data_IF_119013924691
#
_entry.id   IF_119013924691
#
_cell.length_a   1.000
_cell.length_b   1.000
_cell.length_c   1.000
_cell.angle_alpha   90.00
_cell.angle_beta   90.00
_cell.angle_gamma   90.00
#
_symmetry.space_group_name_H-M   'P 1'
#
loop_
_entity.id
_entity.type
_entity.pdbx_description
1 polymer ?
2 non-polymer ?
3 non-polymer ?
4 non-polymer ?
5 water ?
#
# COMPACT_ATOMS: atom_id res chain seq x y z
N UNK A 2 5.67 1.59 19.09
CA UNK A 2 4.69 1.08 18.14
C UNK A 2 4.72 1.92 16.86
N UNK A 3 4.41 1.28 15.75
CA UNK A 3 4.41 1.96 14.47
C UNK A 3 5.64 1.61 13.65
N UNK A 4 5.59 1.96 12.37
CA UNK A 4 6.67 1.63 11.43
C UNK A 4 7.96 2.31 11.86
N UNK A 5 9.05 1.53 12.01
CA UNK A 5 10.31 2.14 12.47
C UNK A 5 11.11 2.81 11.35
N UNK A 6 10.64 2.71 10.12
CA UNK A 6 11.43 3.16 8.97
C UNK A 6 10.93 4.45 8.36
N UNK A 7 9.64 4.74 8.54
CA UNK A 7 9.03 5.98 8.07
C UNK A 7 8.21 6.55 9.22
N UNK A 8 7.75 7.79 9.09
CA UNK A 8 7.08 8.50 10.18
C UNK A 8 5.60 8.80 9.88
N UNK A 9 4.79 8.85 10.94
CA UNK A 9 3.40 9.28 10.86
C UNK A 9 2.94 9.66 12.24
N UNK A 10 1.90 10.50 12.29
CA UNK A 10 1.32 10.95 13.56
C UNK A 10 1.07 12.44 13.60
N UNK A 11 0.80 12.94 14.81
CA UNK A 11 0.53 14.35 15.04
C UNK A 11 1.65 15.26 14.54
N UNK A 12 1.30 16.28 13.78
CA UNK A 12 2.28 17.29 13.34
C UNK A 12 2.61 18.24 14.48
N UNK A 13 3.90 18.59 14.59
CA UNK A 13 4.36 19.52 15.60
C UNK A 13 5.79 19.90 15.24
N UNK A 14 6.45 20.63 16.13
CA UNK A 14 7.86 20.96 15.93
C UNK A 14 8.72 19.72 15.74
N UNK A 15 8.28 18.60 16.31
CA UNK A 15 9.03 17.35 16.27
C UNK A 15 8.60 16.45 15.12
N UNK A 16 7.51 16.82 14.46
CA UNK A 16 7.07 16.12 13.27
C UNK A 16 6.52 17.16 12.32
N UNK A 17 7.40 17.94 11.69
CA UNK A 17 6.94 19.05 10.86
C UNK A 17 6.40 18.58 9.50
N UNK A 18 5.50 19.36 8.92
CA UNK A 18 4.94 19.00 7.63
C UNK A 18 4.55 20.29 6.90
N UNK A 19 5.28 20.58 5.83
CA UNK A 19 5.13 21.85 5.12
C UNK A 19 4.69 21.63 3.68
N UNK A 20 3.62 22.32 3.29
CA UNK A 20 3.10 22.23 1.93
C UNK A 20 4.09 22.85 0.95
N UNK A 21 4.29 22.19 -0.19
CA UNK A 21 5.16 22.73 -1.23
C UNK A 21 4.38 23.67 -2.14
N UNK A 22 5.02 24.76 -2.57
CA UNK A 22 4.35 25.67 -3.51
C UNK A 22 4.32 25.07 -4.91
N UNK A 23 3.40 25.55 -5.74
CA UNK A 23 3.37 25.14 -7.13
C UNK A 23 2.52 23.92 -7.42
N UNK A 24 1.87 23.39 -6.40
CA UNK A 24 0.94 22.27 -6.58
C UNK A 24 -0.49 22.81 -6.70
N UNK A 25 -1.30 22.62 -5.67
CA UNK A 25 -2.69 23.08 -5.73
C UNK A 25 -2.85 24.46 -5.07
N UNK A 26 -3.97 25.16 -5.38
CA UNK A 26 -4.12 26.52 -4.84
C UNK A 26 -4.19 26.55 -3.30
N UNK A 27 -3.93 27.72 -2.69
CA UNK A 27 -3.78 27.82 -1.23
C UNK A 27 -4.98 27.35 -0.41
N UNK A 28 -6.19 27.43 -0.97
CA UNK A 28 -7.37 26.98 -0.24
C UNK A 28 -7.80 25.56 -0.58
N UNK A 29 -7.02 24.86 -1.40
CA UNK A 29 -7.38 23.53 -1.85
C UNK A 29 -7.43 22.51 -0.72
N UNK A 30 -8.27 21.51 -0.89
CA UNK A 30 -8.34 20.43 0.09
C UNK A 30 -7.61 19.20 -0.43
N UNK A 31 -7.35 18.24 0.45
CA UNK A 31 -6.76 17.00 0.00
C UNK A 31 -7.64 16.29 -1.03
N UNK A 32 -8.96 16.34 -0.82
CA UNK A 32 -9.89 15.78 -1.77
C UNK A 32 -9.76 16.45 -3.14
N UNK A 33 -9.65 17.79 -3.17
CA UNK A 33 -9.43 18.49 -4.45
C UNK A 33 -8.21 17.90 -5.17
N UNK A 34 -7.11 17.77 -4.43
CA UNK A 34 -5.86 17.25 -5.00
C UNK A 34 -6.04 15.81 -5.48
N UNK A 35 -6.74 15.00 -4.69
CA UNK A 35 -6.90 13.60 -5.00
C UNK A 35 -7.79 13.39 -6.23
N UNK A 36 -8.88 14.14 -6.31
CA UNK A 36 -9.78 14.04 -7.44
C UNK A 36 -9.04 14.41 -8.71
N UNK A 37 -8.36 15.55 -8.70
CA UNK A 37 -7.60 15.98 -9.87
C UNK A 37 -6.54 14.96 -10.26
N UNK A 38 -5.79 14.48 -9.27
CA UNK A 38 -4.72 13.53 -9.52
C UNK A 38 -5.29 12.22 -10.06
N UNK A 39 -6.39 11.75 -9.49
CA UNK A 39 -7.04 10.52 -9.94
C UNK A 39 -7.41 10.60 -11.43
N UNK A 40 -7.95 11.75 -11.84
CA UNK A 40 -8.37 11.96 -13.22
C UNK A 40 -7.15 11.97 -14.13
N UNK A 41 -6.14 12.75 -13.75
CA UNK A 41 -4.89 12.82 -14.52
C UNK A 41 -4.23 11.45 -14.66
N UNK A 42 -4.25 10.64 -13.62
CA UNK A 42 -3.61 9.32 -13.68
C UNK A 42 -4.35 8.36 -14.59
N UNK A 43 -5.68 8.41 -14.57
CA UNK A 43 -6.47 7.62 -15.52
C UNK A 43 -6.09 8.00 -16.95
N UNK A 44 -5.94 9.29 -17.21
CA UNK A 44 -5.59 9.74 -18.55
C UNK A 44 -4.18 9.28 -18.95
N UNK A 45 -3.25 9.34 -18.01
CA UNK A 45 -1.87 8.97 -18.29
C UNK A 45 -1.77 7.50 -18.71
N UNK A 46 -2.66 6.68 -18.16
CA UNK A 46 -2.68 5.26 -18.45
C UNK A 46 -3.57 4.87 -19.63
N UNK A 47 -4.20 5.87 -20.26
CA UNK A 47 -5.11 5.61 -21.37
C UNK A 47 -6.41 4.94 -20.96
N UNK A 48 -6.82 5.13 -19.72
CA UNK A 48 -8.07 4.55 -19.24
C UNK A 48 -9.25 5.42 -19.69
N UNK A 49 -10.43 4.80 -19.75
CA UNK A 49 -11.65 5.51 -20.13
C UNK A 49 -12.01 6.64 -19.17
N UNK A 50 -12.26 7.84 -19.70
CA UNK A 50 -12.69 8.97 -18.86
C UNK A 50 -13.93 8.67 -18.02
N UNK A 51 -14.88 7.92 -18.55
CA UNK A 51 -16.06 7.55 -17.77
C UNK A 51 -15.68 6.75 -16.54
N UNK A 52 -14.63 5.95 -16.66
CA UNK A 52 -14.15 5.16 -15.52
C UNK A 52 -13.46 6.05 -14.48
N UNK A 53 -12.71 7.04 -14.97
CA UNK A 53 -12.12 8.04 -14.10
C UNK A 53 -13.19 8.79 -13.30
N UNK A 54 -14.22 9.24 -14.01
CA UNK A 54 -15.33 9.94 -13.39
C UNK A 54 -16.00 9.08 -12.33
N UNK A 55 -16.21 7.81 -12.63
CA UNK A 55 -16.78 6.89 -11.66
C UNK A 55 -15.88 6.75 -10.43
N UNK A 56 -14.57 6.71 -10.64
CA UNK A 56 -13.62 6.58 -9.55
C UNK A 56 -13.67 7.80 -8.62
N UNK A 57 -13.80 8.98 -9.23
CA UNK A 57 -13.96 10.23 -8.49
C UNK A 57 -15.22 10.21 -7.65
N UNK A 58 -16.33 9.83 -8.25
CA UNK A 58 -17.59 9.76 -7.53
C UNK A 58 -17.48 8.83 -6.34
N UNK A 59 -16.83 7.70 -6.55
CA UNK A 59 -16.66 6.72 -5.49
C UNK A 59 -15.82 7.29 -4.34
N UNK A 60 -14.72 7.95 -4.70
CA UNK A 60 -13.82 8.55 -3.71
C UNK A 60 -14.54 9.61 -2.86
N UNK A 61 -15.30 10.48 -3.50
CA UNK A 61 -16.06 11.50 -2.78
C UNK A 61 -17.07 10.89 -1.84
N UNK A 62 -17.77 9.86 -2.32
CA UNK A 62 -18.81 9.21 -1.56
C UNK A 62 -18.25 8.57 -0.29
N UNK A 63 -17.15 7.85 -0.43
CA UNK A 63 -16.62 7.06 0.67
C UNK A 63 -15.70 7.84 1.59
N UNK A 64 -14.97 8.81 1.03
CA UNK A 64 -13.92 9.49 1.79
C UNK A 64 -14.11 11.00 1.94
N UNK A 65 -15.06 11.56 1.19
CA UNK A 65 -15.26 12.99 1.17
C UNK A 65 -15.49 13.59 2.54
N UNK A 66 -16.18 12.85 3.41
CA UNK A 66 -16.44 13.31 4.77
C UNK A 66 -15.17 13.67 5.51
N UNK A 67 -14.09 12.92 5.25
CA UNK A 67 -12.84 13.14 5.97
C UNK A 67 -11.73 13.80 5.16
N UNK A 68 -11.76 13.60 3.84
CA UNK A 68 -10.66 14.07 3.02
C UNK A 68 -10.72 15.52 2.58
N UNK A 69 -11.83 16.20 2.87
CA UNK A 69 -11.97 17.58 2.43
C UNK A 69 -11.32 18.58 3.38
N UNK A 70 -10.10 18.24 3.79
CA UNK A 70 -9.32 19.02 4.76
C UNK A 70 -8.28 19.87 4.02
N UNK A 71 -7.92 21.03 4.56
CA UNK A 71 -6.98 21.88 3.82
C UNK A 71 -5.58 21.28 3.67
N UNK A 72 -5.01 21.42 2.48
CA UNK A 72 -3.64 20.98 2.26
C UNK A 72 -2.67 21.80 3.12
N UNK A 73 -2.88 23.12 3.19
CA UNK A 73 -1.95 23.96 3.94
C UNK A 73 -2.09 23.71 5.44
N UNK A 74 -0.98 23.79 6.14
CA UNK A 74 -0.97 23.62 7.61
C UNK A 74 -1.73 22.38 8.12
N UNK A 75 -1.32 21.20 7.67
CA UNK A 75 -1.96 19.96 8.11
C UNK A 75 -1.71 19.68 9.60
N UNK A 76 -2.62 18.96 10.23
CA UNK A 76 -2.44 18.61 11.62
C UNK A 76 -1.94 17.19 11.86
N UNK A 77 -1.88 16.39 10.79
CA UNK A 77 -1.50 14.97 10.91
C UNK A 77 -0.64 14.59 9.72
N UNK A 78 0.38 13.79 9.98
CA UNK A 78 1.23 13.24 8.93
C UNK A 78 0.89 11.77 8.74
N UNK A 79 0.19 11.46 7.65
CA UNK A 79 -0.34 10.12 7.43
C UNK A 79 0.77 9.11 7.08
N UNK A 80 0.45 7.83 7.26
CA UNK A 80 1.32 6.70 6.89
C UNK A 80 1.17 6.29 5.43
N UNK A 81 0.02 6.59 4.85
CA UNK A 81 -0.33 6.03 3.55
C UNK A 81 0.54 6.52 2.40
N UNK A 82 1.05 7.74 2.48
CA UNK A 82 1.89 8.31 1.40
C UNK A 82 3.22 8.73 2.01
N UNK A 83 4.30 8.60 1.25
CA UNK A 83 5.63 8.90 1.81
C UNK A 83 5.86 10.38 2.13
N UNK A 84 5.04 11.25 1.54
CA UNK A 84 5.14 12.68 1.88
C UNK A 84 4.22 13.08 3.02
N UNK A 85 3.46 12.11 3.56
CA UNK A 85 2.59 12.40 4.67
C UNK A 85 1.18 12.80 4.30
N UNK A 86 0.90 12.90 3.01
CA UNK A 86 -0.47 13.17 2.56
C UNK A 86 -1.40 12.02 2.95
N UNK A 87 -2.70 12.30 3.13
CA UNK A 87 -3.65 11.26 3.53
C UNK A 87 -4.18 10.44 2.35
N UNK A 88 -3.55 10.54 1.19
CA UNK A 88 -3.90 9.68 0.08
C UNK A 88 -2.66 9.37 -0.75
N UNK A 89 -2.69 8.23 -1.44
CA UNK A 89 -1.56 7.77 -2.26
C UNK A 89 -2.12 7.14 -3.52
N UNK A 90 -1.52 7.46 -4.67
CA UNK A 90 -1.96 6.87 -5.93
C UNK A 90 -1.12 5.63 -6.26
N UNK A 91 -1.76 4.66 -6.91
CA UNK A 91 -1.06 3.46 -7.33
C UNK A 91 -1.60 2.99 -8.68
N UNK A 92 -0.73 2.38 -9.49
CA UNK A 92 -1.14 1.71 -10.73
C UNK A 92 -0.62 0.28 -10.69
N UNK A 93 -1.41 -0.65 -11.19
CA UNK A 93 -1.01 -2.05 -11.20
C UNK A 93 -1.21 -2.65 -12.59
N UNK A 94 -0.15 -3.26 -13.10
CA UNK A 94 -0.17 -3.97 -14.36
C UNK A 94 -0.19 -5.47 -14.09
N UNK A 95 -1.21 -6.15 -14.58
CA UNK A 95 -1.26 -7.60 -14.53
C UNK A 95 -1.15 -8.08 -15.96
N UNK A 96 0.07 -8.42 -16.36
CA UNK A 96 0.33 -8.71 -17.76
C UNK A 96 -0.02 -7.53 -18.67
N UNK A 97 -0.50 -7.84 -19.87
CA UNK A 97 -0.78 -6.81 -20.85
C UNK A 97 -2.09 -6.08 -20.56
N UNK A 98 -2.26 -4.93 -21.20
CA UNK A 98 -3.51 -4.22 -21.13
C UNK A 98 -3.48 -3.04 -20.17
N UNK A 99 -4.55 -2.25 -20.15
CA UNK A 99 -4.65 -1.05 -19.31
C UNK A 99 -4.46 -1.36 -17.83
N UNK A 100 -3.68 -0.53 -17.13
CA UNK A 100 -3.43 -0.73 -15.72
C UNK A 100 -4.66 -0.38 -14.85
N UNK A 101 -4.74 -1.04 -13.70
CA UNK A 101 -5.67 -0.66 -12.65
C UNK A 101 -5.15 0.64 -12.01
N UNK A 102 -6.06 1.55 -11.66
CA UNK A 102 -5.69 2.73 -10.89
C UNK A 102 -6.29 2.55 -9.51
N UNK A 103 -5.47 2.75 -8.49
CA UNK A 103 -5.92 2.60 -7.11
C UNK A 103 -5.62 3.85 -6.32
N UNK A 104 -6.50 4.18 -5.39
CA UNK A 104 -6.19 5.23 -4.43
C UNK A 104 -6.33 4.62 -3.04
N UNK A 105 -5.37 4.91 -2.18
CA UNK A 105 -5.40 4.42 -0.81
C UNK A 105 -5.43 5.66 0.07
N UNK A 106 -6.29 5.64 1.09
CA UNK A 106 -6.53 6.83 1.91
C UNK A 106 -6.53 6.50 3.40
N UNK A 107 -6.34 7.55 4.19
CA UNK A 107 -6.62 7.52 5.61
C UNK A 107 -7.67 8.58 5.92
N UNK A 108 -8.61 8.22 6.78
CA UNK A 108 -9.64 9.15 7.23
C UNK A 108 -9.20 9.78 8.55
N UNK A 109 -8.98 11.10 8.55
CA UNK A 109 -8.58 11.81 9.76
C UNK A 109 -9.75 12.55 10.37
N UNK A 110 -9.70 12.76 11.69
CA UNK A 110 -10.71 13.52 12.41
C UNK A 110 -10.42 15.02 12.40
N UNK A 111 -11.42 15.80 12.77
CA UNK A 111 -11.30 17.26 12.93
C UNK A 111 -11.49 17.60 14.40
N UNK A 112 -10.39 17.92 15.11
CA UNK A 112 -9.00 17.94 14.67
C UNK A 112 -8.40 16.53 14.74
N UNK A 113 -7.26 16.31 14.06
CA UNK A 113 -6.75 14.93 14.03
C UNK A 113 -6.06 14.55 15.34
N UNK A 114 -6.55 13.48 15.95
CA UNK A 114 -5.94 12.94 17.18
C UNK A 114 -5.95 11.43 17.03
N UNK A 115 -5.12 10.73 17.81
CA UNK A 115 -5.13 9.26 17.70
C UNK A 115 -6.53 8.67 17.88
N UNK A 116 -7.23 9.13 18.92
CA UNK A 116 -8.57 8.63 19.22
C UNK A 116 -9.55 8.99 18.11
N UNK A 117 -9.52 10.26 17.70
CA UNK A 117 -10.44 10.72 16.68
C UNK A 117 -10.19 10.05 15.33
N UNK A 118 -8.92 9.89 14.98
CA UNK A 118 -8.58 9.25 13.71
C UNK A 118 -8.99 7.79 13.67
N UNK A 119 -8.74 7.06 14.77
CA UNK A 119 -9.12 5.67 14.79
C UNK A 119 -10.64 5.54 14.66
N UNK A 120 -11.38 6.42 15.34
CA UNK A 120 -12.83 6.42 15.21
C UNK A 120 -13.26 6.64 13.76
N UNK A 121 -12.65 7.63 13.10
CA UNK A 121 -12.97 7.95 11.72
C UNK A 121 -12.64 6.78 10.79
N UNK A 122 -11.50 6.12 11.06
CA UNK A 122 -11.07 5.00 10.23
C UNK A 122 -12.03 3.82 10.23
N UNK A 123 -12.69 3.59 11.37
CA UNK A 123 -13.68 2.53 11.47
C UNK A 123 -15.07 3.02 11.08
N UNK A 124 -15.35 4.32 11.25
CA UNK A 124 -16.58 4.90 10.71
C UNK A 124 -16.59 4.76 9.18
N UNK A 125 -15.42 4.91 8.56
CA UNK A 125 -15.31 4.72 7.11
C UNK A 125 -15.88 3.35 6.69
N UNK A 126 -15.56 2.32 7.47
CA UNK A 126 -15.99 0.95 7.17
C UNK A 126 -17.49 0.77 7.37
N UNK A 127 -18.07 1.47 8.33
CA UNK A 127 -19.52 1.46 8.43
C UNK A 127 -20.18 2.09 7.20
N UNK A 128 -19.59 3.18 6.69
CA UNK A 128 -20.05 3.73 5.43
C UNK A 128 -19.91 2.75 4.28
N UNK A 129 -18.75 2.10 4.22
CA UNK A 129 -18.50 1.13 3.17
C UNK A 129 -19.46 -0.07 3.23
N UNK A 130 -19.90 -0.43 4.45
CA UNK A 130 -20.81 -1.58 4.60
C UNK A 130 -22.15 -1.36 3.90
N UNK A 131 -22.43 -0.10 3.53
CA UNK A 131 -23.66 0.27 2.84
C UNK A 131 -23.52 0.17 1.32
N UNK A 132 -22.30 -0.07 0.84
CA UNK A 132 -22.01 -0.15 -0.58
C UNK A 132 -22.16 -1.60 -1.04
N UNK A 133 -23.00 -1.85 -2.05
CA UNK A 133 -23.34 -3.22 -2.46
C UNK A 133 -22.15 -4.04 -2.98
N UNK A 134 -21.11 -3.37 -3.47
CA UNK A 134 -19.95 -4.07 -4.01
C UNK A 134 -18.89 -4.43 -2.98
N UNK A 135 -19.14 -4.06 -1.73
CA UNK A 135 -18.18 -4.27 -0.65
C UNK A 135 -18.68 -5.33 0.29
N UNK A 136 -17.77 -6.15 0.80
CA UNK A 136 -18.09 -7.13 1.83
C UNK A 136 -17.25 -6.82 3.07
N UNK A 137 -17.85 -6.16 4.04
CA UNK A 137 -17.11 -5.65 5.18
C UNK A 137 -17.19 -6.54 6.41
N UNK A 138 -17.98 -7.61 6.36
CA UNK A 138 -18.17 -8.41 7.58
C UNK A 138 -16.87 -8.95 8.16
N UNK A 139 -15.94 -9.39 7.30
CA UNK A 139 -14.71 -10.02 7.79
C UNK A 139 -13.80 -9.03 8.51
N UNK A 140 -13.79 -7.77 8.08
CA UNK A 140 -12.99 -6.79 8.80
C UNK A 140 -13.71 -6.27 10.05
N UNK A 141 -15.03 -6.08 9.97
CA UNK A 141 -15.72 -5.62 11.17
C UNK A 141 -15.68 -6.66 12.31
N UNK A 142 -15.54 -7.93 11.95
CA UNK A 142 -15.37 -9.01 12.94
C UNK A 142 -13.99 -8.97 13.61
N UNK A 143 -13.11 -8.06 13.17
CA UNK A 143 -11.79 -7.90 13.79
C UNK A 143 -11.67 -6.61 14.61
N UNK A 144 -12.72 -5.82 14.65
CA UNK A 144 -12.64 -4.47 15.22
C UNK A 144 -12.21 -4.48 16.70
N UNK A 145 -12.62 -5.48 17.47
CA UNK A 145 -12.22 -5.48 18.88
C UNK A 145 -10.74 -5.75 19.08
N UNK A 146 -10.09 -6.37 18.09
CA UNK A 146 -8.65 -6.56 18.14
C UNK A 146 -7.89 -5.28 17.78
N UNK A 147 -8.33 -4.62 16.70
CA UNK A 147 -7.55 -3.55 16.09
C UNK A 147 -7.98 -2.14 16.49
N UNK A 148 -9.08 -2.02 17.22
CA UNK A 148 -9.55 -0.71 17.65
C UNK A 148 -9.66 -0.69 19.18
N UNK A 149 -8.52 -0.56 19.86
CA UNK A 149 -8.53 -0.45 21.32
C UNK A 149 -9.11 0.89 21.74
N UNK A 150 -9.57 0.99 23.00
CA UNK A 150 -10.07 2.27 23.52
C UNK A 150 -9.00 3.35 23.48
N UNK A 151 -7.76 2.97 23.76
CA UNK A 151 -6.66 3.91 23.73
C UNK A 151 -5.68 3.51 22.63
N UNK A 152 -5.79 4.14 21.46
CA UNK A 152 -4.86 3.79 20.39
C UNK A 152 -3.49 4.38 20.68
N UNK A 153 -2.47 3.89 20.01
CA UNK A 153 -1.15 4.49 20.17
C UNK A 153 -1.05 5.74 19.30
N UNK A 154 -0.05 6.56 19.58
CA UNK A 154 0.03 7.90 19.00
C UNK A 154 0.25 7.87 17.50
N UNK A 155 0.74 6.75 16.98
CA UNK A 155 1.01 6.66 15.55
C UNK A 155 0.02 5.70 14.86
N UNK A 156 -1.17 5.58 15.42
CA UNK A 156 -2.18 4.68 14.89
C UNK A 156 -2.51 4.99 13.44
N UNK A 157 -2.95 3.95 12.74
CA UNK A 157 -3.35 4.08 11.34
C UNK A 157 -4.23 2.91 10.95
N UNK A 158 -5.07 3.16 9.96
CA UNK A 158 -5.82 2.13 9.23
C UNK A 158 -5.96 2.71 7.83
N UNK A 159 -5.66 1.93 6.79
CA UNK A 159 -5.68 2.46 5.45
C UNK A 159 -6.74 1.78 4.61
N UNK A 160 -7.34 2.54 3.70
CA UNK A 160 -8.45 2.04 2.89
C UNK A 160 -8.16 2.23 1.41
N UNK A 161 -8.25 1.14 0.65
CA UNK A 161 -8.01 1.22 -0.77
C UNK A 161 -9.25 1.06 -1.63
N UNK A 162 -9.25 1.74 -2.77
CA UNK A 162 -10.31 1.66 -3.77
C UNK A 162 -9.65 1.48 -5.12
N UNK A 163 -9.97 0.39 -5.80
CA UNK A 163 -9.36 0.08 -7.09
C UNK A 163 -10.34 0.36 -8.22
N UNK A 164 -9.85 1.09 -9.22
CA UNK A 164 -10.59 1.35 -10.46
C UNK A 164 -10.02 0.42 -11.52
N UNK A 165 -10.86 -0.51 -11.96
CA UNK A 165 -10.45 -1.56 -12.89
C UNK A 165 -11.08 -1.35 -14.26
N UNK A 166 -10.30 -1.57 -15.32
CA UNK A 166 -10.84 -1.39 -16.68
C UNK A 166 -12.00 -2.36 -16.95
N UNK A 167 -13.15 -1.81 -17.33
CA UNK A 167 -14.32 -2.60 -17.67
C UNK A 167 -14.82 -3.52 -16.57
N UNK A 168 -14.62 -3.14 -15.31
CA UNK A 168 -15.04 -3.98 -14.21
C UNK A 168 -15.40 -3.17 -12.96
N UNK A 169 -16.12 -3.81 -12.04
CA UNK A 169 -16.55 -3.19 -10.79
C UNK A 169 -15.37 -2.90 -9.89
N UNK A 170 -15.49 -1.88 -9.02
CA UNK A 170 -14.37 -1.54 -8.14
C UNK A 170 -14.13 -2.59 -7.05
N UNK A 171 -12.91 -2.60 -6.54
CA UNK A 171 -12.55 -3.47 -5.44
C UNK A 171 -12.10 -2.62 -4.26
N UNK A 172 -12.36 -3.12 -3.07
CA UNK A 172 -12.05 -2.40 -1.86
C UNK A 172 -11.13 -3.24 -1.01
N UNK A 173 -10.21 -2.57 -0.32
CA UNK A 173 -9.20 -3.24 0.48
C UNK A 173 -8.99 -2.44 1.76
N UNK A 174 -8.60 -3.14 2.83
CA UNK A 174 -8.27 -2.48 4.09
C UNK A 174 -6.93 -3.01 4.61
N UNK A 175 -6.14 -2.12 5.19
CA UNK A 175 -4.84 -2.43 5.77
C UNK A 175 -4.90 -2.12 7.25
N UNK A 176 -4.62 -3.13 8.07
CA UNK A 176 -4.69 -3.02 9.53
C UNK A 176 -3.30 -3.02 10.15
N UNK A 177 -3.19 -2.32 11.28
CA UNK A 177 -1.93 -2.12 11.99
C UNK A 177 -1.71 -3.23 13.02
N UNK A 178 -0.68 -4.08 12.79
CA UNK A 178 -0.41 -5.16 13.74
C UNK A 178 -0.06 -4.62 15.13
N UNK A 179 0.43 -3.38 15.19
CA UNK A 179 0.83 -2.74 16.44
C UNK A 179 -0.33 -1.99 17.10
N UNK A 180 -1.56 -2.26 16.68
CA UNK A 180 -2.70 -1.49 17.19
C UNK A 180 -2.76 -1.44 18.71
N UNK A 181 -2.36 -2.54 19.36
CA UNK A 181 -2.37 -2.66 20.82
C UNK A 181 -0.96 -2.68 21.39
N UNK A 182 -0.02 -2.11 20.63
CA UNK A 182 1.38 -2.09 21.05
C UNK A 182 2.18 -3.21 20.41
N UNK A 183 3.49 -3.01 20.31
CA UNK A 183 4.40 -4.00 19.73
C UNK A 183 4.32 -5.34 20.44
N UNK A 184 4.23 -5.31 21.77
CA UNK A 184 4.23 -6.56 22.52
C UNK A 184 3.03 -7.44 22.19
N UNK A 185 1.91 -6.80 21.83
CA UNK A 185 0.69 -7.53 21.56
C UNK A 185 0.54 -7.95 20.10
N UNK A 186 1.40 -7.43 19.22
CA UNK A 186 1.28 -7.72 17.80
C UNK A 186 1.19 -9.22 17.44
N UNK A 187 2.06 -10.06 18.01
CA UNK A 187 1.96 -11.49 17.66
C UNK A 187 0.61 -12.10 18.04
N UNK A 188 0.10 -11.73 19.20
CA UNK A 188 -1.19 -12.23 19.70
C UNK A 188 -2.35 -11.74 18.83
N UNK A 189 -2.30 -10.46 18.47
CA UNK A 189 -3.33 -9.86 17.62
C UNK A 189 -3.38 -10.54 16.27
N UNK A 190 -2.22 -10.74 15.67
CA UNK A 190 -2.17 -11.40 14.37
C UNK A 190 -2.67 -12.83 14.45
N UNK A 191 -2.24 -13.55 15.50
CA UNK A 191 -2.63 -14.94 15.65
C UNK A 191 -4.15 -15.03 15.76
N UNK A 192 -4.75 -14.18 16.58
CA UNK A 192 -6.19 -14.25 16.76
C UNK A 192 -6.93 -13.87 15.48
N UNK A 193 -6.45 -12.84 14.79
CA UNK A 193 -7.10 -12.43 13.55
C UNK A 193 -7.07 -13.54 12.49
N UNK A 194 -5.92 -14.18 12.32
CA UNK A 194 -5.79 -15.27 11.36
C UNK A 194 -6.70 -16.45 11.72
N UNK A 195 -6.85 -16.71 13.03
CA UNK A 195 -7.82 -17.71 13.49
C UNK A 195 -9.24 -17.34 13.02
N UNK A 196 -9.64 -16.10 13.29
CA UNK A 196 -10.98 -15.64 12.94
C UNK A 196 -11.23 -15.68 11.44
N UNK A 197 -10.17 -15.45 10.65
CA UNK A 197 -10.29 -15.41 9.20
C UNK A 197 -10.20 -16.79 8.57
N UNK A 198 -10.02 -17.82 9.40
CA UNK A 198 -10.04 -19.19 8.89
C UNK A 198 -8.78 -19.64 8.18
N UNK A 199 -7.67 -18.99 8.50
CA UNK A 199 -6.38 -19.29 7.86
C UNK A 199 -5.26 -19.56 8.89
N UNK A 200 -5.64 -20.10 10.04
CA UNK A 200 -4.67 -20.45 11.07
C UNK A 200 -3.57 -21.39 10.58
N UNK A 201 -3.98 -22.46 9.90
CA UNK A 201 -3.05 -23.49 9.42
C UNK A 201 -1.95 -22.88 8.59
N UNK A 202 -2.34 -22.09 7.59
CA UNK A 202 -1.38 -21.45 6.71
C UNK A 202 -0.53 -20.40 7.43
N UNK A 203 -1.15 -19.63 8.32
CA UNK A 203 -0.42 -18.61 9.07
C UNK A 203 0.61 -19.22 10.00
N UNK A 204 0.18 -20.17 10.82
CA UNK A 204 1.12 -20.83 11.73
C UNK A 204 2.19 -21.56 10.94
N UNK A 205 1.82 -22.08 9.78
CA UNK A 205 2.77 -22.68 8.86
C UNK A 205 3.81 -21.67 8.38
N UNK A 206 3.34 -20.50 7.96
CA UNK A 206 4.25 -19.44 7.53
C UNK A 206 5.17 -19.02 8.66
N UNK A 207 4.63 -18.86 9.86
CA UNK A 207 5.43 -18.50 11.03
C UNK A 207 6.58 -19.49 11.24
N UNK A 208 6.27 -20.78 11.15
CA UNK A 208 7.27 -21.82 11.34
C UNK A 208 8.33 -21.75 10.25
N UNK A 209 7.87 -21.63 9.01
CA UNK A 209 8.75 -21.52 7.85
C UNK A 209 9.72 -20.35 7.95
N UNK A 210 9.21 -19.17 8.31
CA UNK A 210 10.02 -17.97 8.38
C UNK A 210 11.13 -18.11 9.41
N UNK A 211 10.79 -18.76 10.52
CA UNK A 211 11.74 -18.94 11.61
C UNK A 211 12.85 -19.92 11.27
N UNK A 212 12.69 -20.68 10.18
CA UNK A 212 13.75 -21.58 9.76
C UNK A 212 14.42 -21.15 8.45
N UNK A 213 14.08 -19.95 7.99
CA UNK A 213 14.68 -19.42 6.76
C UNK A 213 15.13 -17.96 6.86
N UNK A 214 15.66 -17.59 8.02
CA UNK A 214 16.27 -16.29 8.16
C UNK A 214 15.57 -15.31 9.09
N UNK A 215 14.40 -15.70 9.59
CA UNK A 215 13.67 -14.88 10.54
C UNK A 215 12.51 -14.12 9.93
N UNK A 216 11.45 -13.93 10.73
CA UNK A 216 10.26 -13.21 10.25
C UNK A 216 10.52 -11.73 9.95
N UNK A 217 11.14 -11.00 10.87
CA UNK A 217 11.38 -9.58 10.63
C UNK A 217 10.41 -8.70 11.43
N UNK A 218 9.59 -7.92 10.73
CA UNK A 218 8.52 -7.17 11.38
C UNK A 218 7.27 -7.31 10.52
N UNK A 219 6.13 -7.66 11.13
CA UNK A 219 4.88 -7.72 10.37
C UNK A 219 4.38 -6.30 10.21
N UNK A 220 4.25 -5.88 8.96
CA UNK A 220 3.86 -4.50 8.67
C UNK A 220 2.36 -4.25 8.62
N UNK A 221 1.59 -5.23 8.17
CA UNK A 221 0.14 -5.08 8.08
C UNK A 221 -0.51 -6.41 7.87
N UNK A 222 -1.74 -6.50 8.35
CA UNK A 222 -2.68 -7.53 7.92
C UNK A 222 -3.71 -6.80 7.06
N UNK A 223 -3.84 -7.22 5.81
CA UNK A 223 -4.78 -6.58 4.89
C UNK A 223 -5.81 -7.57 4.37
N UNK A 224 -6.99 -7.05 4.00
CA UNK A 224 -8.09 -7.87 3.53
C UNK A 224 -8.69 -7.30 2.26
N UNK A 225 -8.95 -8.18 1.30
CA UNK A 225 -9.81 -7.85 0.17
C UNK A 225 -11.25 -7.93 0.66
N UNK A 226 -11.99 -6.83 0.53
CA UNK A 226 -13.34 -6.76 1.08
C UNK A 226 -14.35 -7.11 -0.01
N UNK A 227 -14.30 -8.38 -0.41
CA UNK A 227 -15.19 -8.90 -1.45
C UNK A 227 -15.62 -10.29 -1.03
N UNK A 228 -16.82 -10.68 -1.44
CA UNK A 228 -17.33 -12.01 -1.13
C UNK A 228 -17.20 -12.91 -2.35
N UNK A 229 -15.98 -13.00 -2.86
CA UNK A 229 -15.68 -13.83 -4.02
C UNK A 229 -14.53 -14.78 -3.70
N UNK A 230 -14.27 -15.71 -4.61
CA UNK A 230 -13.19 -16.68 -4.45
C UNK A 230 -11.83 -16.02 -4.69
N UNK A 231 -11.84 -14.83 -5.25
CA UNK A 231 -10.60 -14.11 -5.56
C UNK A 231 -10.08 -13.32 -4.36
N UNK A 232 -10.95 -13.10 -3.38
CA UNK A 232 -10.58 -12.32 -2.20
C UNK A 232 -9.53 -13.07 -1.38
N UNK A 233 -8.57 -12.31 -0.86
CA UNK A 233 -7.50 -12.90 -0.07
C UNK A 233 -7.31 -12.17 1.26
N UNK A 234 -6.66 -12.85 2.17
CA UNK A 234 -6.06 -12.26 3.36
C UNK A 234 -4.59 -12.08 3.02
N UNK A 235 -4.02 -10.94 3.39
CA UNK A 235 -2.65 -10.64 3.02
C UNK A 235 -1.85 -10.20 4.23
N UNK A 236 -0.65 -10.75 4.38
CA UNK A 236 0.23 -10.34 5.46
C UNK A 236 1.55 -9.83 4.88
N UNK A 237 1.94 -8.63 5.31
CA UNK A 237 3.15 -7.99 4.81
C UNK A 237 4.27 -8.18 5.81
N UNK A 238 5.35 -8.80 5.33
CA UNK A 238 6.52 -9.11 6.14
C UNK A 238 7.65 -8.17 5.75
N UNK A 239 8.03 -7.30 6.69
CA UNK A 239 9.13 -6.35 6.44
C UNK A 239 10.44 -7.02 6.79
N UNK A 240 11.33 -7.15 5.82
CA UNK A 240 12.52 -7.99 5.93
C UNK A 240 13.76 -7.29 6.45
N UNK A 241 13.64 -6.60 7.57
CA UNK A 241 14.83 -5.96 8.15
C UNK A 241 16.00 -6.93 8.38
N UNK A 242 17.15 -6.61 7.81
CA UNK A 242 18.37 -7.35 8.06
C UNK A 242 18.60 -8.62 7.26
N UNK A 243 17.80 -8.83 6.22
CA UNK A 243 17.89 -10.02 5.39
C UNK A 243 18.53 -9.68 4.04
N UNK A 244 19.39 -10.55 3.51
CA UNK A 244 19.94 -10.30 2.19
C UNK A 244 19.00 -10.75 1.08
N UNK A 245 19.32 -10.41 -0.16
CA UNK A 245 18.39 -10.63 -1.27
C UNK A 245 18.13 -12.10 -1.56
N UNK A 246 19.18 -12.92 -1.51
CA UNK A 246 19.02 -14.35 -1.72
C UNK A 246 18.09 -14.97 -0.68
N UNK A 247 18.20 -14.50 0.55
CA UNK A 247 17.34 -15.00 1.63
C UNK A 247 15.86 -14.59 1.49
N UNK A 248 15.63 -13.35 1.07
CA UNK A 248 14.26 -12.90 0.82
C UNK A 248 13.66 -13.78 -0.28
N UNK A 249 14.46 -14.07 -1.30
CA UNK A 249 14.01 -14.94 -2.39
C UNK A 249 13.65 -16.33 -1.87
N UNK A 250 14.53 -16.91 -1.06
CA UNK A 250 14.30 -18.25 -0.58
C UNK A 250 13.09 -18.32 0.35
N UNK A 251 12.86 -17.26 1.13
CA UNK A 251 11.70 -17.23 2.02
C UNK A 251 10.38 -17.33 1.24
N UNK A 252 10.35 -16.85 0.01
CA UNK A 252 9.13 -16.89 -0.79
C UNK A 252 8.75 -18.29 -1.26
N UNK A 253 9.67 -19.25 -1.15
CA UNK A 253 9.42 -20.63 -1.58
C UNK A 253 8.26 -21.32 -0.86
N UNK A 254 7.85 -20.78 0.28
CA UNK A 254 6.71 -21.35 0.99
C UNK A 254 5.39 -21.10 0.24
N UNK A 255 5.37 -20.08 -0.63
CA UNK A 255 4.15 -19.71 -1.34
C UNK A 255 4.01 -20.41 -2.69
N UNK A 256 2.77 -20.71 -3.06
CA UNK A 256 2.49 -21.17 -4.42
C UNK A 256 2.95 -20.12 -5.43
N UNK A 257 3.40 -20.57 -6.60
CA UNK A 257 3.81 -19.63 -7.62
C UNK A 257 5.22 -19.11 -7.50
N UNK A 258 6.01 -19.62 -6.55
CA UNK A 258 7.37 -19.16 -6.37
C UNK A 258 8.22 -19.44 -7.60
N UNK A 259 9.02 -18.45 -8.00
CA UNK A 259 9.97 -18.63 -9.10
C UNK A 259 11.37 -18.32 -8.57
N UNK A 260 12.16 -19.37 -8.27
CA UNK A 260 13.49 -19.18 -7.69
C UNK A 260 14.35 -18.18 -8.44
N UNK A 261 14.86 -17.19 -7.71
CA UNK A 261 15.75 -16.20 -8.29
C UNK A 261 15.09 -14.94 -8.81
N UNK A 262 13.77 -14.95 -9.00
CA UNK A 262 13.11 -13.77 -9.54
C UNK A 262 13.17 -12.59 -8.58
N UNK A 263 12.88 -12.85 -7.31
CA UNK A 263 12.90 -11.79 -6.30
C UNK A 263 14.31 -11.20 -6.17
N UNK A 264 15.32 -12.07 -6.06
CA UNK A 264 16.66 -11.57 -5.84
C UNK A 264 17.20 -10.80 -7.04
N UNK A 265 16.86 -11.23 -8.26
CA UNK A 265 17.22 -10.45 -9.44
C UNK A 265 16.56 -9.08 -9.46
N UNK A 266 15.27 -9.01 -9.10
CA UNK A 266 14.58 -7.73 -9.05
C UNK A 266 15.23 -6.77 -8.07
N UNK A 267 15.57 -7.27 -6.88
CA UNK A 267 16.25 -6.49 -5.86
C UNK A 267 17.59 -5.98 -6.38
N UNK A 268 18.36 -6.86 -7.04
CA UNK A 268 19.67 -6.44 -7.54
C UNK A 268 19.52 -5.35 -8.61
N UNK A 269 18.53 -5.51 -9.49
CA UNK A 269 18.37 -4.59 -10.61
C UNK A 269 17.85 -3.21 -10.21
N UNK A 270 17.11 -3.15 -9.12
CA UNK A 270 16.53 -1.87 -8.68
C UNK A 270 17.22 -1.34 -7.43
N UNK A 271 17.08 -2.04 -6.31
CA UNK A 271 17.64 -1.59 -5.04
C UNK A 271 19.17 -1.65 -5.04
N UNK A 272 19.72 -2.58 -5.83
CA UNK A 272 21.16 -2.76 -5.92
C UNK A 272 21.73 -3.54 -4.77
N UNK A 273 23.04 -3.77 -4.86
CA UNK A 273 23.74 -4.55 -3.84
C UNK A 273 24.89 -3.77 -3.18
N UNK A 274 24.93 -2.46 -3.40
CA UNK A 274 26.03 -1.64 -2.90
C UNK A 274 25.80 -0.99 -1.55
N UNK A 275 24.56 -0.58 -1.28
CA UNK A 275 24.21 0.18 -0.09
C UNK A 275 22.88 -0.36 0.43
N UNK A 276 22.77 -0.60 1.73
CA UNK A 276 21.46 -1.02 2.23
C UNK A 276 20.43 0.06 1.98
N UNK A 277 19.21 -0.31 1.57
CA UNK A 277 18.18 0.71 1.34
C UNK A 277 17.74 1.31 2.66
N UNK A 278 17.11 2.48 2.58
CA UNK A 278 16.71 3.20 3.78
C UNK A 278 15.62 2.49 4.58
N UNK A 279 14.88 1.62 3.91
CA UNK A 279 13.93 0.73 4.56
C UNK A 279 14.01 -0.61 3.83
N UNK A 280 13.72 -1.71 4.54
CA UNK A 280 13.87 -3.02 3.89
C UNK A 280 12.75 -3.35 2.92
N UNK A 281 13.01 -4.27 1.98
CA UNK A 281 11.92 -4.80 1.16
C UNK A 281 10.89 -5.51 2.04
N UNK A 282 9.72 -5.74 1.47
CA UNK A 282 8.58 -6.32 2.17
C UNK A 282 7.95 -7.36 1.26
N UNK A 283 7.65 -8.55 1.80
CA UNK A 283 6.92 -9.52 1.00
C UNK A 283 5.49 -9.60 1.49
N UNK A 284 4.55 -9.54 0.55
CA UNK A 284 3.15 -9.77 0.87
C UNK A 284 2.79 -11.22 0.58
N UNK A 285 2.45 -11.96 1.63
CA UNK A 285 1.98 -13.34 1.47
C UNK A 285 0.46 -13.34 1.47
N UNK A 286 -0.13 -13.95 0.45
CA UNK A 286 -1.58 -14.04 0.33
C UNK A 286 -2.07 -15.39 0.84
N UNK A 287 -3.27 -15.38 1.43
CA UNK A 287 -3.86 -16.57 2.03
C UNK A 287 -5.32 -16.68 1.60
N UNK A 288 -5.80 -17.92 1.51
CA UNK A 288 -7.19 -18.20 1.23
C UNK A 288 -7.66 -19.28 2.20
N UNK A 289 -8.86 -19.11 2.76
CA UNK A 289 -9.46 -20.16 3.60
C UNK A 289 -9.48 -21.50 2.86
N UNK A 290 -9.06 -22.55 3.54
CA UNK A 290 -9.07 -23.88 2.93
C UNK A 290 -7.79 -24.27 2.25
N UNK A 291 -6.87 -23.32 2.11
CA UNK A 291 -5.54 -23.60 1.57
C UNK A 291 -4.49 -23.52 2.68
N UNK A 292 -3.68 -24.57 2.82
CA UNK A 292 -2.78 -24.69 3.95
C UNK A 292 -1.45 -23.97 3.83
N UNK A 293 -1.21 -23.32 2.69
CA UNK A 293 0.02 -22.60 2.45
C UNK A 293 -0.36 -21.26 1.80
N UNK A 294 0.56 -20.29 1.80
CA UNK A 294 0.22 -19.04 1.11
C UNK A 294 0.00 -19.29 -0.36
N UNK A 295 -0.98 -18.61 -0.95
CA UNK A 295 -1.32 -18.78 -2.35
C UNK A 295 -0.47 -17.95 -3.31
N UNK A 296 0.22 -16.94 -2.80
CA UNK A 296 1.08 -16.10 -3.63
C UNK A 296 2.05 -15.32 -2.74
N UNK A 297 3.16 -14.87 -3.32
CA UNK A 297 4.07 -13.95 -2.67
C UNK A 297 4.40 -12.83 -3.65
N UNK A 298 4.26 -11.60 -3.19
CA UNK A 298 4.56 -10.42 -3.98
C UNK A 298 5.62 -9.60 -3.26
N UNK A 299 6.63 -9.17 -4.01
CA UNK A 299 7.75 -8.45 -3.41
C UNK A 299 7.60 -6.95 -3.58
N UNK A 300 7.78 -6.22 -2.48
CA UNK A 300 7.81 -4.77 -2.49
C UNK A 300 9.25 -4.31 -2.37
N UNK A 301 9.69 -3.61 -3.42
CA UNK A 301 11.08 -3.29 -3.68
C UNK A 301 11.31 -1.81 -3.39
N UNK A 302 12.20 -1.50 -2.44
CA UNK A 302 12.48 -0.09 -2.17
C UNK A 302 13.44 0.49 -3.21
N UNK A 303 13.36 1.81 -3.41
CA UNK A 303 14.30 2.48 -4.29
C UNK A 303 15.72 2.43 -3.71
N UNK A 304 16.73 2.47 -4.60
CA UNK A 304 18.12 2.38 -4.12
C UNK A 304 18.56 3.59 -3.30
N UNK A 305 19.36 3.32 -2.27
CA UNK A 305 20.02 4.39 -1.52
C UNK A 305 21.25 4.86 -2.29
N UNK A 306 21.59 6.14 -2.17
CA UNK A 306 22.81 6.69 -2.74
C UNK A 306 22.78 6.90 -4.24
N UNK A 307 21.57 6.86 -4.79
CA UNK A 307 21.31 6.93 -6.23
C UNK A 307 20.22 7.98 -6.41
N UNK A 308 20.33 8.87 -7.42
CA UNK A 308 19.25 9.83 -7.62
C UNK A 308 17.92 9.17 -7.98
N UNK A 309 16.81 9.83 -7.65
CA UNK A 309 15.49 9.35 -8.00
C UNK A 309 15.33 9.12 -9.50
N UNK A 310 15.97 9.96 -10.32
CA UNK A 310 15.88 9.79 -11.77
C UNK A 310 16.43 8.43 -12.19
N UNK A 311 17.51 8.03 -11.55
CA UNK A 311 18.10 6.73 -11.83
C UNK A 311 17.24 5.59 -11.27
N UNK A 312 16.62 5.82 -10.11
CA UNK A 312 15.72 4.83 -9.54
C UNK A 312 14.53 4.58 -10.49
N UNK A 313 14.01 5.65 -11.08
CA UNK A 313 12.93 5.50 -12.06
C UNK A 313 13.40 4.78 -13.32
N UNK A 314 14.60 5.13 -13.78
CA UNK A 314 15.16 4.46 -14.95
C UNK A 314 15.31 2.97 -14.72
N UNK A 315 15.81 2.60 -13.54
CA UNK A 315 15.99 1.18 -13.23
C UNK A 315 14.65 0.46 -13.16
N UNK A 316 13.66 1.13 -12.57
CA UNK A 316 12.36 0.51 -12.38
C UNK A 316 11.67 0.29 -13.73
N UNK A 317 11.75 1.30 -14.59
CA UNK A 317 11.18 1.22 -15.92
C UNK A 317 11.87 0.12 -16.72
N UNK A 318 13.19 0.05 -16.62
CA UNK A 318 13.93 -0.97 -17.35
C UNK A 318 13.55 -2.37 -16.87
N UNK A 319 13.43 -2.53 -15.56
CA UNK A 319 12.98 -3.80 -15.00
C UNK A 319 11.59 -4.18 -15.51
N UNK A 320 10.69 -3.22 -15.55
CA UNK A 320 9.36 -3.42 -16.09
C UNK A 320 9.38 -3.94 -17.51
N UNK A 321 10.15 -3.26 -18.37
CA UNK A 321 10.28 -3.62 -19.77
C UNK A 321 10.80 -5.02 -19.95
N UNK A 322 11.84 -5.34 -19.17
CA UNK A 322 12.48 -6.65 -19.29
C UNK A 322 11.52 -7.73 -18.82
N UNK A 323 10.58 -7.34 -17.97
CA UNK A 323 9.50 -8.22 -17.55
C UNK A 323 8.34 -8.26 -18.56
N UNK A 324 8.42 -7.44 -19.61
CA UNK A 324 7.42 -7.40 -20.65
C UNK A 324 6.26 -6.43 -20.46
N UNK A 325 6.36 -5.61 -19.41
CA UNK A 325 5.27 -4.72 -19.02
C UNK A 325 5.49 -3.29 -19.52
N UNK A 326 4.44 -2.48 -19.49
CA UNK A 326 4.43 -1.20 -20.20
C UNK A 326 5.12 -0.11 -19.39
N UNK A 327 6.44 0.00 -19.56
CA UNK A 327 7.22 0.98 -18.81
C UNK A 327 6.88 2.44 -19.16
N UNK A 328 6.41 2.67 -20.38
CA UNK A 328 6.04 4.03 -20.75
C UNK A 328 4.86 4.50 -19.89
N UNK A 329 3.93 3.60 -19.62
CA UNK A 329 2.77 3.91 -18.79
C UNK A 329 3.17 4.21 -17.34
N UNK A 330 4.15 3.47 -16.83
CA UNK A 330 4.67 3.73 -15.48
C UNK A 330 5.25 5.13 -15.35
N UNK A 331 6.09 5.53 -16.29
CA UNK A 331 6.69 6.85 -16.24
C UNK A 331 5.64 7.95 -16.37
N UNK A 332 4.65 7.74 -17.24
CA UNK A 332 3.58 8.70 -17.43
C UNK A 332 2.74 8.85 -16.16
N UNK A 333 2.49 7.73 -15.49
CA UNK A 333 1.72 7.70 -14.27
C UNK A 333 2.45 8.46 -13.17
N UNK A 334 3.75 8.24 -13.02
CA UNK A 334 4.53 8.98 -12.03
C UNK A 334 4.42 10.48 -12.23
N UNK A 335 4.55 10.93 -13.48
CA UNK A 335 4.41 12.35 -13.79
C UNK A 335 3.02 12.87 -13.42
N UNK A 336 1.97 12.14 -13.78
CA UNK A 336 0.61 12.58 -13.49
C UNK A 336 0.33 12.64 -11.99
N UNK A 337 0.85 11.68 -11.25
CA UNK A 337 0.54 11.57 -9.83
C UNK A 337 1.23 12.64 -8.99
N UNK A 338 2.33 13.19 -9.51
CA UNK A 338 3.20 14.05 -8.71
C UNK A 338 3.38 15.48 -9.20
N UNK A 339 3.14 15.71 -10.49
CA UNK A 339 3.55 16.97 -11.09
C UNK A 339 5.06 17.06 -11.25
N UNK A 340 5.75 15.96 -10.98
CA UNK A 340 7.22 15.89 -11.04
C UNK A 340 7.69 15.02 -12.20
N UNK A 341 7.53 15.52 -13.42
CA UNK A 341 7.95 14.79 -14.60
C UNK A 341 9.46 14.66 -14.71
N UNK A 342 10.17 15.63 -14.13
CA UNK A 342 11.64 15.64 -14.19
C UNK A 342 12.25 14.51 -13.37
N UNK A 343 11.48 13.94 -12.46
CA UNK A 343 11.95 12.83 -11.64
C UNK A 343 13.00 13.26 -10.63
N UNK A 344 12.73 14.38 -9.96
CA UNK A 344 13.69 14.92 -9.01
C UNK A 344 13.20 14.74 -7.57
N UNK A 345 11.96 14.28 -7.41
CA UNK A 345 11.42 14.09 -6.07
C UNK A 345 11.18 12.61 -5.75
N UNK A 346 11.70 12.18 -4.59
CA UNK A 346 11.58 10.79 -4.17
C UNK A 346 10.21 10.50 -3.56
N UNK A 347 9.22 10.44 -4.44
CA UNK A 347 7.83 10.30 -4.00
C UNK A 347 7.30 8.89 -4.15
N UNK A 348 8.13 7.96 -4.59
CA UNK A 348 7.68 6.57 -4.65
C UNK A 348 7.82 5.92 -3.30
N UNK A 349 6.92 5.00 -3.00
CA UNK A 349 6.93 4.26 -1.75
C UNK A 349 7.76 2.98 -1.93
N UNK A 350 7.25 2.10 -2.81
CA UNK A 350 7.94 0.89 -3.27
C UNK A 350 7.46 0.69 -4.70
N UNK A 351 8.14 -0.18 -5.45
CA UNK A 351 7.48 -0.84 -6.58
C UNK A 351 7.25 -2.29 -6.20
N UNK A 352 6.18 -2.88 -6.70
CA UNK A 352 5.84 -4.26 -6.33
C UNK A 352 5.95 -5.16 -7.55
N UNK A 353 6.30 -6.41 -7.32
CA UNK A 353 6.56 -7.37 -8.40
C UNK A 353 6.16 -8.78 -8.00
N UNK A 354 5.47 -9.46 -8.89
CA UNK A 354 5.24 -10.89 -8.76
C UNK A 354 5.55 -11.52 -10.09
N UNK A 355 6.50 -12.46 -10.12
CA UNK A 355 6.86 -13.08 -11.40
C UNK A 355 5.74 -13.97 -11.90
N UNK A 356 5.74 -14.23 -13.21
CA UNK A 356 4.78 -15.16 -13.78
C UNK A 356 5.10 -16.60 -13.40
N UNK A 357 4.15 -17.25 -12.75
CA UNK A 357 4.20 -18.69 -12.53
C UNK A 357 3.72 -19.33 -13.83
N UNK A 358 3.94 -20.65 -13.98
CA UNK A 358 3.38 -21.34 -15.15
C UNK A 358 1.90 -21.06 -15.32
N UNK A 359 1.52 -20.66 -16.53
CA UNK A 359 0.13 -20.36 -16.84
C UNK A 359 -0.33 -18.99 -16.41
N UNK A 360 0.55 -18.20 -15.80
CA UNK A 360 0.18 -16.90 -15.30
C UNK A 360 0.85 -15.72 -16.00
N UNK A 361 0.65 -14.53 -15.43
CA UNK A 361 1.17 -13.27 -15.98
C UNK A 361 2.09 -12.59 -14.98
N UNK A 362 3.11 -11.88 -15.45
CA UNK A 362 3.95 -11.06 -14.56
C UNK A 362 3.16 -9.85 -14.05
N UNK A 363 3.44 -9.44 -12.82
CA UNK A 363 2.73 -8.31 -12.23
C UNK A 363 3.73 -7.28 -11.75
N UNK A 364 3.37 -6.01 -11.92
CA UNK A 364 4.16 -4.90 -11.43
C UNK A 364 3.20 -3.82 -10.97
N UNK A 365 3.57 -3.09 -9.92
CA UNK A 365 2.75 -2.00 -9.42
C UNK A 365 3.62 -0.89 -8.86
N UNK A 366 3.14 0.33 -8.95
CA UNK A 366 3.82 1.48 -8.35
C UNK A 366 2.90 2.15 -7.34
N UNK A 367 3.52 2.84 -6.39
CA UNK A 367 2.82 3.48 -5.27
C UNK A 367 3.51 4.80 -5.07
N UNK A 368 2.77 5.89 -5.25
CA UNK A 368 3.41 7.19 -5.36
C UNK A 368 2.65 8.27 -4.59
N UNK A 369 3.37 9.04 -3.78
CA UNK A 369 2.77 10.14 -3.02
C UNK A 369 2.50 11.31 -3.96
N UNK A 370 1.50 12.15 -3.64
CA UNK A 370 1.17 13.27 -4.54
C UNK A 370 2.15 14.44 -4.47
N UNK A 371 3.06 14.44 -3.51
CA UNK A 371 4.05 15.50 -3.41
C UNK A 371 3.46 16.83 -2.98
N UNK A 372 2.44 16.79 -2.14
CA UNK A 372 1.87 17.99 -1.57
C UNK A 372 2.75 18.60 -0.47
N UNK A 373 3.58 17.76 0.15
CA UNK A 373 4.45 18.20 1.24
C UNK A 373 5.91 17.97 0.95
N UNK A 374 6.75 18.79 1.55
CA UNK A 374 8.19 18.64 1.42
C UNK A 374 8.60 17.35 2.12
N UNK A 375 9.53 16.61 1.52
CA UNK A 375 10.02 15.37 2.11
C UNK A 375 10.96 15.66 3.26
#
# INVERSE_FOLDING_TARGET
MAGDPFVDNGTVSSQRPLRAVPGRYPPGATHLDAAVDTLVRCHAALGRAPSEAEAAVCLLRRLWGRWGNTPVERPGWRSYVAVDGSPFELSAAWNGDGPAEVRVTVEATADPPTPEGNQEAGWEYLRGLSRHPGAATARVLALEDLFRPQTPHDRCWIMHGMASRPGADPLFKVYLDPDARGAAEAPSVLDEAMDRLGVRAAWQGLRGWLDEHGGSGRIGSLALDLADTDDARVKVYVQHAGLDWADIDRQAAVARGHVPGAFSAALEEITGTEVPPHKPPVTCFAFHRGVGVPTAATLYIPMPAGVPESDARRRSAAFMRRSGLDSAAYLAFLAAATGDGEGVRALQNFVAYRPAAPGGRPRFACYVAPGLYRLEHHHHHH
#
